data_IF_304340106561
#
_entry.id   IF_304340106561
#
_cell.length_a   1.000
_cell.length_b   1.000
_cell.length_c   1.000
_cell.angle_alpha   90.00
_cell.angle_beta   90.00
_cell.angle_gamma   90.00
#
_symmetry.space_group_name_H-M   'P 1'
#
loop_
_entity.id
_entity.type
_entity.pdbx_description
1 polymer ?
#
# COMPACT_ATOMS: atom_id res chain seq x y z
N UNK A 1 -30.16 10.68 -6.43
CA UNK A 1 -29.57 10.07 -7.03
C UNK A 1 -27.96 9.51 -6.31
N UNK A 2 -28.27 8.73 -5.91
CA UNK A 2 -26.98 7.59 -4.62
C UNK A 2 -25.91 6.78 -5.97
N UNK A 3 -25.53 7.76 -6.81
CA UNK A 3 -23.97 7.08 -7.67
C UNK A 3 -23.06 7.52 -7.64
N UNK A 4 -22.66 8.25 -6.30
CA UNK A 4 -21.11 8.74 -5.83
C UNK A 4 -20.86 7.55 -4.95
N UNK A 5 -19.51 7.88 -4.81
CA UNK A 5 -18.56 7.33 -3.86
C UNK A 5 -19.07 7.50 -2.57
N UNK A 6 -18.51 6.37 -1.69
CA UNK A 6 -18.86 6.37 0.00
C UNK A 6 -18.37 7.18 0.57
N UNK A 7 -17.50 8.22 0.38
CA UNK A 7 -17.01 8.77 1.14
C UNK A 7 -16.43 10.11 -0.03
N UNK A 8 -16.21 11.51 0.52
CA UNK A 8 -15.65 12.31 -0.39
C UNK A 8 -13.97 12.63 -0.15
N UNK A 9 -14.01 11.82 0.64
CA UNK A 9 -12.28 11.91 0.97
C UNK A 9 -11.37 10.31 0.46
N UNK A 10 -11.03 10.67 -0.37
CA UNK A 10 -10.19 9.66 -1.54
C UNK A 10 -8.72 9.52 -0.92
N UNK A 11 -8.28 8.64 -0.27
CA UNK A 11 -6.67 8.65 -0.21
C UNK A 11 -6.45 7.96 -1.49
N UNK A 12 -6.30 6.80 -2.00
CA UNK A 12 -5.46 5.79 -2.62
C UNK A 12 -6.39 5.72 -3.85
N UNK A 13 -6.05 5.43 -5.60
CA UNK A 13 -6.66 5.08 -6.29
C UNK A 13 -5.87 4.01 -7.21
N UNK A 14 -6.47 3.08 -7.20
CA UNK A 14 -5.79 1.62 -7.93
C UNK A 14 -6.80 1.27 -9.08
N UNK A 15 -5.96 0.90 -10.45
CA UNK A 15 -6.28 0.34 -11.66
C UNK A 15 -6.35 -1.12 -11.50
N UNK A 16 -7.53 -1.80 -10.97
CA UNK A 16 -7.22 -3.57 -11.11
C UNK A 16 -6.93 -4.08 -12.20
N UNK A 17 -6.80 -5.36 -12.33
CA UNK A 17 -6.28 -6.32 -13.06
C UNK A 17 -7.64 -6.61 -13.40
N UNK A 18 -8.94 -6.75 -13.29
CA UNK A 18 -9.96 -6.84 -13.22
C UNK A 18 -10.63 -5.61 -14.19
N UNK A 19 -10.07 -4.32 -14.50
CA UNK A 19 -10.22 -3.18 -15.33
C UNK A 19 -11.40 -2.39 -14.87
N UNK A 20 -11.42 -2.69 -13.39
CA UNK A 20 -12.59 -1.79 -12.87
C UNK A 20 -11.35 -0.64 -11.86
N UNK A 21 -12.07 0.76 -11.25
CA UNK A 21 -11.14 1.48 -10.84
C UNK A 21 -11.70 1.38 -9.18
N UNK A 22 -10.39 1.11 -8.32
CA UNK A 22 -10.45 1.03 -6.87
C UNK A 22 -9.86 2.32 -6.26
N UNK A 23 -10.81 2.27 -5.30
CA UNK A 23 -10.71 3.80 -4.62
C UNK A 23 -11.09 3.20 -3.16
N UNK A 24 -9.72 4.33 -2.01
CA UNK A 24 -9.32 4.00 -0.39
C UNK A 24 -10.26 5.23 0.05
N UNK A 25 -10.69 4.60 1.04
CA UNK A 25 -11.60 5.88 1.71
C UNK A 25 -11.65 6.07 2.69
N UNK A 26 -12.51 6.71 3.71
CA UNK A 26 -12.42 6.87 5.27
C UNK A 26 -13.89 5.07 5.60
N UNK A 27 -14.32 5.13 4.28
CA UNK A 27 -15.31 4.18 4.98
C UNK A 27 -14.74 2.32 4.64
N UNK A 28 -13.75 2.24 4.21
CA UNK A 28 -13.47 1.26 3.32
C UNK A 28 -13.29 1.03 1.99
N UNK A 29 -13.46 0.90 1.17
CA UNK A 29 -12.79 0.63 -0.29
C UNK A 29 -14.54 1.08 -1.24
N UNK A 30 -13.78 1.55 -2.45
CA UNK A 30 -14.95 1.88 -3.29
C UNK A 30 -14.70 0.87 -4.60
N UNK A 31 -15.31 0.63 -5.43
CA UNK A 31 -15.28 0.39 -6.67
C UNK A 31 -15.88 0.51 -8.21
N UNK A 32 -15.02 1.33 -8.82
CA UNK A 32 -15.63 1.91 -10.10
C UNK A 32 -15.85 1.16 -11.38
N UNK A 33 -17.12 1.39 -11.94
CA UNK A 33 -17.26 0.18 -13.24
C UNK A 33 -17.60 0.87 -14.73
N UNK A 34 -17.28 2.51 -14.80
CA UNK A 34 -17.18 3.44 -15.62
C UNK A 34 -18.50 4.08 -15.57
N UNK A 35 -19.55 3.08 -14.93
CA UNK A 35 -21.03 3.85 -14.75
C UNK A 35 -21.64 4.25 -13.48
N UNK A 36 -20.93 2.97 -12.48
CA UNK A 36 -21.70 3.02 -10.77
C UNK A 36 -19.95 3.02 -9.93
N UNK A 37 -20.95 3.38 -8.52
CA UNK A 37 -19.99 2.96 -7.70
C UNK A 37 -20.47 1.66 -6.68
N UNK A 38 -19.60 0.95 -6.49
CA UNK A 38 -19.90 -0.50 -5.22
C UNK A 38 -19.15 -0.50 -4.30
N UNK A 39 -19.62 0.07 -3.03
CA UNK A 39 -18.94 0.02 -1.60
C UNK A 39 -18.89 -1.19 -0.69
N UNK A 40 -18.04 -0.93 -0.57
CA UNK A 40 -17.48 -2.62 0.55
C UNK A 40 -16.58 -1.70 1.91
N UNK A 41 -17.92 -1.38 2.45
CA UNK A 41 -17.34 -0.79 4.26
C UNK A 41 -16.23 -1.83 4.96
N UNK A 42 -15.20 -1.44 5.46
CA UNK A 42 -14.43 -1.66 6.32
C UNK A 42 -15.20 -1.90 7.43
N UNK A 43 -16.00 -2.54 8.14
CA UNK A 43 -16.09 -2.32 9.89
C UNK A 43 -15.31 -3.85 10.51
N UNK A 44 -14.85 -2.62 11.63
CA UNK A 44 -14.08 -3.99 12.87
C UNK A 44 -14.73 -3.96 14.31
N UNK A 45 -14.81 -4.74 14.82
CA UNK A 45 -15.64 -5.31 15.90
C UNK A 45 -17.01 -4.60 15.78
N UNK A 46 -17.46 -6.12 15.94
CA UNK A 46 -18.42 -6.48 16.33
C UNK A 46 -18.72 -6.81 18.15
N UNK A 47 -18.89 -5.74 18.44
CA UNK A 47 -20.03 -6.15 20.51
C UNK A 47 -20.64 -5.98 19.45
N UNK A 48 -21.65 -7.35 19.93
CA UNK A 48 -23.22 -6.97 19.59
C UNK A 48 -23.90 -5.97 20.22
N UNK A 49 -23.19 -4.88 20.85
CA UNK A 49 -23.92 -3.38 21.40
C UNK A 49 -23.35 -1.86 20.88
N UNK A 50 -22.39 -2.07 20.04
CA UNK A 50 -21.68 -1.07 19.39
C UNK A 50 -22.08 -0.78 17.78
N UNK A 51 -22.08 0.40 17.85
CA UNK A 51 -22.18 1.28 16.59
C UNK A 51 -20.96 0.34 15.48
N UNK A 52 -21.41 0.46 14.32
CA UNK A 52 -20.05 -0.32 13.84
C UNK A 52 -19.06 0.34 13.31
N UNK A 53 -18.02 0.23 13.84
CA UNK A 53 -16.70 1.67 13.67
C UNK A 53 -15.86 1.30 12.12
N UNK A 54 -16.43 1.98 11.08
CA UNK A 54 -15.87 2.28 10.12
C UNK A 54 -14.05 2.45 9.66
N UNK A 55 -13.17 1.52 9.50
CA UNK A 55 -11.99 1.96 9.43
C UNK A 55 -11.59 2.40 8.15
N UNK A 56 -10.91 3.84 7.56
CA UNK A 56 -10.77 4.20 6.48
C UNK A 56 -9.00 3.43 6.41
N UNK A 57 -9.35 3.04 5.19
CA UNK A 57 -8.18 2.59 4.26
C UNK A 57 -7.13 4.17 3.57
N UNK A 58 -5.93 3.59 3.89
CA UNK A 58 -5.04 4.49 3.81
C UNK A 58 -4.44 4.45 1.94
N UNK A 59 -4.18 3.07 1.68
CA UNK A 59 -3.71 2.70 0.57
C UNK A 59 -4.07 1.59 0.07
N UNK A 60 -4.39 1.00 -1.19
CA UNK A 60 -4.76 -0.38 -1.86
C UNK A 60 -4.36 -0.54 -2.88
N UNK A 61 -3.60 -1.85 -2.65
CA UNK A 61 -3.16 -2.15 -3.90
C UNK A 61 -2.99 -3.70 -4.44
N UNK A 62 -3.41 -3.84 -5.42
CA UNK A 62 -3.67 -5.39 -5.93
C UNK A 62 -2.31 -6.23 -5.58
N UNK A 63 -2.29 -7.62 -4.94
CA UNK A 63 -1.67 -8.21 -5.09
C UNK A 63 -1.21 -9.29 -6.22
N UNK A 64 -0.39 -10.13 -6.54
CA UNK A 64 0.46 -11.02 -6.84
C UNK A 64 -0.93 -11.97 -7.22
N UNK A 65 -1.67 -11.94 -5.98
CA UNK A 65 -2.40 -13.63 -6.41
C UNK A 65 -4.04 -12.96 -6.08
N UNK A 66 -3.91 -11.88 -6.70
CA UNK A 66 -5.34 -11.16 -7.36
C UNK A 66 -5.96 -10.35 -6.13
N UNK A 67 -5.87 -10.51 -4.82
CA UNK A 67 -6.17 -9.78 -3.65
C UNK A 67 -6.06 -8.68 -3.48
N UNK A 68 -7.07 -7.75 -3.20
CA UNK A 68 -6.95 -6.30 -2.80
C UNK A 68 -6.00 -5.88 -1.26
N UNK A 69 -5.10 -6.05 -1.48
CA UNK A 69 -3.99 -5.12 0.43
C UNK A 69 -4.58 -3.96 0.70
N UNK A 70 -5.19 -3.92 1.45
CA UNK A 70 -5.64 -2.16 2.13
C UNK A 70 -4.66 -2.15 3.32
N UNK A 71 -4.16 -0.82 3.25
CA UNK A 71 -3.51 -0.16 4.80
C UNK A 71 -4.23 0.84 5.52
N UNK A 72 -4.42 0.25 6.77
CA UNK A 72 -5.36 1.23 7.61
C UNK A 72 -4.81 2.09 8.00
N UNK A 73 -5.47 3.34 8.49
CA UNK A 73 -5.24 4.54 8.96
C UNK A 73 -4.37 3.93 10.60
N UNK A 74 -5.03 3.04 11.54
CA UNK A 74 -4.63 2.99 12.52
C UNK A 74 -3.93 1.73 12.56
N UNK A 75 -3.38 1.52 11.47
CA UNK A 75 -1.79 1.14 10.62
C UNK A 75 -2.68 -0.78 11.11
N UNK A 76 -1.60 -1.57 10.34
CA UNK A 76 -2.02 -3.05 10.40
C UNK A 76 -2.35 -3.06 8.33
N UNK A 77 -2.47 -4.39 7.55
CA UNK A 77 -2.66 -4.67 6.38
C UNK A 77 -4.18 -5.77 6.19
N UNK A 78 -5.26 -5.64 6.13
CA UNK A 78 -5.81 -6.60 5.57
C UNK A 78 -6.14 -6.80 3.87
N UNK A 79 -6.62 -7.71 3.92
CA UNK A 79 -6.89 -7.99 2.29
C UNK A 79 -8.24 -7.91 1.79
N UNK A 80 -8.17 -7.88 0.89
CA UNK A 80 -10.12 -7.94 0.36
C UNK A 80 -10.04 -8.93 -1.01
N UNK A 81 -11.22 -10.12 -0.66
CA UNK A 81 -11.45 -10.83 -1.71
C UNK A 81 -12.47 -10.51 -2.89
N UNK A 82 -12.55 -10.12 -4.20
CA UNK A 82 -13.34 -9.24 -4.48
C UNK A 82 -14.69 -10.45 -5.23
N UNK A 83 -14.36 -11.92 -4.94
CA UNK A 83 -14.39 -13.16 -5.47
C UNK A 83 -16.04 -13.06 -4.74
N UNK A 84 -15.48 -13.14 -3.46
CA UNK A 84 -16.26 -13.45 -2.20
C UNK A 84 -17.10 -12.01 -1.52
N UNK A 85 -16.52 -11.14 -1.90
CA UNK A 85 -16.68 -9.20 -1.56
C UNK A 85 -16.46 -8.81 0.23
N UNK A 86 -15.33 -10.07 0.92
CA UNK A 86 -14.92 -9.87 1.93
C UNK A 86 -13.72 -9.38 2.38
N UNK A 87 -13.84 -8.66 3.35
CA UNK A 87 -12.15 -8.04 3.84
C UNK A 87 -11.94 -9.59 4.88
N UNK A 88 -10.45 -9.57 4.42
CA UNK A 88 -9.75 -11.39 5.30
C UNK A 88 -8.51 -10.56 6.05
N UNK A 89 -8.69 -11.01 7.09
CA UNK A 89 -7.40 -10.68 8.13
C UNK A 89 -5.72 -11.57 7.56
N UNK A 90 -5.18 -10.45 7.70
CA UNK A 90 -3.67 -10.93 7.55
C UNK A 90 -3.40 -10.93 8.90
N UNK A 91 -2.57 -11.47 9.49
CA UNK A 91 -1.98 -12.16 10.54
C UNK A 91 -0.35 -11.38 10.52
N UNK A 92 0.39 -11.91 11.46
CA UNK A 92 1.63 -11.89 11.32
C UNK A 92 2.35 -12.71 12.15
N UNK A 93 3.53 -12.82 11.34
CA UNK A 93 4.16 -14.08 12.04
C UNK A 93 5.15 -13.81 13.30
N UNK A 94 5.84 -12.46 13.50
CA UNK A 94 6.08 -11.67 14.41
C UNK A 94 5.65 -10.68 15.00
N UNK A 95 5.99 -10.48 16.11
CA UNK A 95 5.21 -9.09 16.62
C UNK A 95 6.64 -7.65 15.80
N UNK A 96 5.85 -7.83 14.30
CA UNK A 96 5.81 -6.25 14.30
C UNK A 96 4.67 -5.48 15.02
N UNK A 97 5.14 -4.76 15.65
CA UNK A 97 3.76 -4.01 16.49
C UNK A 97 3.09 -2.99 15.07
N UNK A 98 1.47 -3.76 14.60
CA UNK A 98 0.72 -3.78 13.55
C UNK A 98 0.51 -1.93 13.20
N UNK A 99 0.62 -0.80 14.16
CA UNK A 99 0.99 0.11 14.72
C UNK A 99 2.15 0.84 13.13
N UNK A 100 3.00 0.12 13.23
CA UNK A 100 4.00 0.74 12.63
C UNK A 100 4.38 1.02 11.05
N UNK A 101 3.44 -0.10 10.39
CA UNK A 101 3.09 -0.05 8.93
C UNK A 101 2.48 1.06 8.79
N UNK A 102 3.15 1.92 7.79
CA UNK A 102 3.08 3.57 7.25
C UNK A 102 3.06 3.24 5.65
N UNK A 103 3.52 2.51 5.23
CA UNK A 103 3.81 2.27 3.43
C UNK A 103 3.58 0.97 3.08
N UNK A 104 3.59 0.58 2.02
CA UNK A 104 3.81 -0.87 1.28
C UNK A 104 3.66 -1.03 -0.32
N UNK A 105 4.33 -1.41 -1.01
CA UNK A 105 3.95 -1.83 -2.42
C UNK A 105 5.16 -3.52 -2.69
N UNK A 106 4.48 -3.97 -4.00
CA UNK A 106 4.43 -5.30 -4.09
C UNK A 106 5.64 -4.87 -5.26
N UNK A 107 6.44 -6.31 -5.12
CA UNK A 107 7.81 -6.15 -5.97
C UNK A 107 7.65 -7.77 -6.34
N UNK A 108 7.79 -8.23 -7.71
CA UNK A 108 7.78 -9.26 -8.03
C UNK A 108 7.94 -10.39 -6.89
N UNK A 109 6.50 -10.45 -6.26
CA UNK A 109 5.71 -11.56 -5.29
C UNK A 109 6.41 -11.25 -4.19
N UNK A 110 7.26 -10.40 -3.56
CA UNK A 110 7.56 -9.67 -2.10
C UNK A 110 6.82 -8.24 -1.96
N UNK A 111 6.92 -8.59 -0.83
CA UNK A 111 5.85 -7.38 0.15
C UNK A 111 6.77 -6.62 0.54
N UNK A 112 7.22 -5.32 -0.04
CA UNK A 112 7.66 -4.48 0.63
C UNK A 112 7.18 -3.53 1.74
N UNK A 113 7.32 -3.18 3.07
CA UNK A 113 6.99 -2.79 4.18
C UNK A 113 7.72 -1.62 4.67
N UNK A 114 7.01 -0.19 4.60
CA UNK A 114 7.55 0.85 5.64
C UNK A 114 7.52 0.51 6.88
N UNK A 115 8.28 1.11 7.78
CA UNK A 115 7.97 0.84 8.95
C UNK A 115 9.15 2.36 9.76
N UNK A 116 8.57 2.56 11.22
CA UNK A 116 9.03 3.66 11.60
C UNK A 116 10.58 3.49 11.85
N UNK A 117 11.14 2.00 11.80
CA UNK A 117 12.70 1.41 11.92
C UNK A 117 13.12 1.55 10.24
N UNK A 118 12.35 1.62 9.36
CA UNK A 118 12.91 1.50 7.88
C UNK A 118 11.97 0.66 6.76
N UNK A 119 12.49 0.48 5.71
CA UNK A 119 12.32 -0.50 4.80
C UNK A 119 12.63 -1.80 5.25
N UNK A 120 11.28 -2.66 4.90
CA UNK A 120 11.33 -4.81 5.15
C UNK A 120 11.21 -4.95 4.15
N UNK A 121 11.73 -6.18 3.73
CA UNK A 121 11.05 -7.27 2.88
C UNK A 121 10.35 -8.18 3.72
N UNK A 122 9.41 -8.98 2.86
CA UNK A 122 8.06 -9.27 3.47
C UNK A 122 7.35 -10.45 2.48
N UNK A 123 6.76 -11.52 3.25
CA UNK A 123 5.92 -12.06 2.01
C UNK A 123 4.53 -12.64 2.62
N UNK A 124 3.42 -12.75 2.01
CA UNK A 124 1.97 -13.12 2.48
C UNK A 124 2.10 -14.61 2.03
N UNK A 125 2.11 -15.79 3.40
CA UNK A 125 1.70 -16.98 2.57
C UNK A 125 0.60 -17.30 3.25
N UNK A 126 -0.30 -17.85 2.73
CA UNK A 126 -2.09 -18.69 2.88
C UNK A 126 -1.08 -19.88 3.54
N UNK A 127 -1.71 -20.20 4.83
CA UNK A 127 -1.92 -21.19 5.69
C UNK A 127 -2.51 -22.38 4.84
N UNK A 128 -2.74 -23.65 4.77
CA UNK A 128 -3.69 -24.35 4.08
C UNK A 128 -4.43 -25.12 5.15
N UNK A 129 -4.39 -24.41 6.12
CA UNK A 129 -5.80 -25.47 7.15
C UNK A 129 -6.90 -24.49 7.12
N UNK A 130 -6.88 -23.16 6.79
CA UNK A 130 -8.86 -22.56 6.47
C UNK A 130 -8.05 -21.70 5.23
N UNK A 131 -9.29 -21.80 4.09
CA UNK A 131 -9.27 -20.99 2.82
C UNK A 131 -8.64 -19.37 3.00
N UNK A 132 -8.55 -18.52 4.46
CA UNK A 132 -8.62 -17.41 4.47
C UNK A 132 -7.35 -17.14 5.46
N UNK A 133 -6.66 -18.09 5.67
CA UNK A 133 -5.85 -17.78 6.59
C UNK A 133 -4.32 -16.88 6.01
N UNK A 134 -4.63 -15.82 5.72
CA UNK A 134 -3.08 -14.96 5.53
C UNK A 134 -2.06 -14.70 6.74
N UNK A 135 -0.77 -15.30 6.17
CA UNK A 135 0.14 -14.64 7.90
C UNK A 135 1.04 -14.05 6.89
N UNK A 136 1.36 -12.57 7.16
CA UNK A 136 3.02 -11.83 6.95
C UNK A 136 3.77 -12.24 7.21
N UNK A 137 5.27 -12.80 6.64
CA UNK A 137 6.53 -13.02 6.70
C UNK A 137 6.94 -11.94 6.44
N UNK A 138 8.08 -11.58 7.63
CA UNK A 138 9.20 -11.07 6.84
C UNK A 138 10.42 -12.00 6.61
N UNK A 139 11.30 -11.48 5.61
CA UNK A 139 12.06 -12.56 5.12
C UNK A 139 13.62 -11.80 5.86
N UNK A 140 13.36 -11.38 6.53
CA UNK A 140 14.82 -11.05 7.54
C UNK A 140 14.00 -9.98 8.85
N UNK A 141 14.43 -10.71 9.50
CA UNK A 141 14.47 -9.27 10.65
C UNK A 141 15.22 -8.17 10.63
N UNK A 142 15.95 -7.63 10.23
CA UNK A 142 16.41 -6.43 9.69
C UNK A 142 16.29 -5.60 9.07
N UNK A 143 15.44 -4.25 8.61
CA UNK A 143 15.53 -3.45 7.75
C UNK A 143 16.74 -4.11 6.53
N UNK A 144 15.95 -3.52 5.48
CA UNK A 144 17.29 -3.97 3.67
C UNK A 144 17.68 -2.16 3.85
N UNK A 145 16.71 -1.68 4.29
CA UNK A 145 17.00 0.11 4.37
C UNK A 145 17.17 0.63 5.68
N UNK A 146 17.81 1.04 6.75
CA UNK A 146 17.28 1.75 7.90
C UNK A 146 16.88 3.27 7.49
N UNK A 147 16.36 3.92 8.59
CA UNK A 147 15.32 4.94 8.74
C UNK A 147 14.23 5.52 8.82
N UNK A 148 13.70 6.87 8.11
CA UNK A 148 12.33 7.74 8.12
C UNK A 148 12.70 7.51 6.52
N UNK A 149 12.04 5.92 6.23
CA UNK A 149 11.47 5.79 4.68
C UNK A 149 9.78 6.13 4.78
N UNK A 150 9.69 6.48 3.77
CA UNK A 150 8.25 7.06 3.07
C UNK A 150 8.15 7.06 1.83
N UNK A 151 6.65 6.83 1.27
CA UNK A 151 6.53 7.18 -0.36
C UNK A 151 6.75 6.13 -1.59
N UNK A 152 6.79 4.93 -0.85
CA UNK A 152 7.11 3.63 -1.61
C UNK A 152 6.75 3.63 -2.68
N UNK A 153 7.07 2.99 -3.95
CA UNK A 153 7.08 2.41 -5.37
C UNK A 153 7.55 1.49 -5.57
N UNK A 154 7.36 0.75 -6.62
CA UNK A 154 8.07 -0.27 -7.21
C UNK A 154 8.18 -0.10 -8.94
N UNK A 155 8.60 -0.42 -9.73
CA UNK A 155 8.67 -1.02 -10.74
C UNK A 155 8.24 -2.01 -11.28
N UNK A 156 8.07 -2.69 -10.70
CA UNK A 156 7.91 -4.51 -10.34
C UNK A 156 8.73 -5.26 -10.93
N UNK A 157 10.21 -5.08 -11.20
CA UNK A 157 11.07 -5.72 -11.13
C UNK A 157 12.50 -5.95 -10.42
N UNK A 158 13.29 -4.71 -10.22
CA UNK A 158 14.45 -4.70 -9.34
C UNK A 158 14.83 -3.60 -8.93
N UNK A 159 14.08 -2.60 -9.31
CA UNK A 159 13.77 -0.95 -8.16
C UNK A 159 12.88 -0.80 -7.54
N UNK A 160 13.55 -0.25 -7.17
CA UNK A 160 12.36 0.35 -5.33
C UNK A 160 12.55 2.08 -5.33
N UNK A 161 11.51 2.99 -5.21
CA UNK A 161 11.64 3.82 -5.33
C UNK A 161 11.00 4.72 -3.50
N UNK A 162 11.52 5.61 -3.34
CA UNK A 162 10.91 5.89 -1.95
C UNK A 162 11.93 7.52 -1.39
N UNK A 163 10.76 8.02 -0.63
CA UNK A 163 11.80 9.44 0.15
C UNK A 163 12.39 8.63 1.53
N UNK A 164 13.47 9.57 1.68
CA UNK A 164 14.09 9.19 3.00
C UNK A 164 13.76 10.85 3.20
N UNK A 165 13.33 11.08 4.76
CA UNK A 165 12.93 12.25 5.75
C UNK A 165 12.05 12.88 5.35
N UNK A 166 11.83 12.98 4.32
CA UNK A 166 10.54 13.16 3.47
C UNK A 166 10.90 14.39 2.69
N UNK A 167 12.24 14.04 2.18
CA UNK A 167 13.48 14.79 1.45
C UNK A 167 13.80 14.44 0.20
N UNK A 168 14.61 13.34 0.84
CA UNK A 168 15.59 12.93 0.15
C UNK A 168 14.71 11.71 -1.15
N UNK A 169 14.88 11.91 -2.34
CA UNK A 169 14.26 10.69 -3.46
C UNK A 169 15.63 9.81 -3.51
N UNK A 170 14.92 8.37 -3.29
CA UNK A 170 16.20 7.36 -2.94
C UNK A 170 15.75 6.36 -4.36
N UNK A 171 16.89 5.65 -4.84
CA UNK A 171 16.85 4.57 -5.69
C UNK A 171 17.37 3.39 -4.69
N UNK A 172 16.34 2.20 -4.55
CA UNK A 172 17.04 1.05 -4.72
C UNK A 172 16.70 -0.15 -5.38
N UNK A 173 18.58 -0.27 -5.69
CA UNK A 173 18.28 -1.87 -6.24
C UNK A 173 18.00 -3.06 -5.27
N UNK A 174 17.82 -3.97 -6.35
CA UNK A 174 16.88 -5.00 -5.46
C UNK A 174 18.18 -6.11 -5.72
N UNK A 175 19.23 -5.92 -7.05
CA UNK A 175 19.82 -7.01 -6.71
C UNK A 175 21.21 -6.59 -6.45
N UNK A 176 21.36 -5.23 -6.76
CA UNK A 176 23.10 -4.63 -6.01
C UNK A 176 22.78 -4.68 -4.90
N UNK A 177 21.59 -4.43 -4.36
CA UNK A 177 21.25 -4.22 -2.88
C UNK A 177 22.05 -2.89 -2.50
N UNK A 178 21.83 -2.05 -3.28
CA UNK A 178 22.52 -0.59 -3.09
C UNK A 178 21.69 0.31 -3.12
N UNK A 179 21.65 1.71 -2.01
CA UNK A 179 20.79 3.07 -2.38
C UNK A 179 21.20 3.86 -3.01
N UNK A 180 20.66 4.84 -3.90
CA UNK A 180 21.79 5.74 -4.69
C UNK A 180 20.43 6.84 -4.52
N UNK A 181 21.44 7.94 -4.16
CA UNK A 181 20.28 9.17 -4.38
C UNK A 181 20.28 9.66 -5.08
N UNK A 182 18.69 9.89 -5.88
CA UNK A 182 18.17 10.51 -7.35
C UNK A 182 18.44 12.02 -7.28
N UNK A 183 17.74 12.74 -6.17
CA UNK A 183 17.64 14.34 -5.67
C UNK A 183 17.21 14.41 -4.20
N UNK A 184 17.63 15.60 -4.09
CA UNK A 184 16.51 16.30 -2.52
C UNK A 184 15.61 17.01 -2.83
N UNK A 185 14.71 17.81 -2.37
CA UNK A 185 13.75 18.25 -2.43
C UNK A 185 13.16 19.11 -0.94
N UNK A 186 12.26 19.75 -0.95
CA UNK A 186 11.50 20.42 0.13
C UNK A 186 10.82 19.69 1.03
N UNK A 187 10.07 19.01 0.61
CA UNK A 187 9.06 18.17 0.91
C UNK A 187 8.45 17.29 0.34
N UNK A 188 8.11 15.85 -0.06
CA UNK A 188 8.20 15.16 -1.07
C UNK A 188 6.93 14.51 0.13
N UNK A 189 5.58 14.67 -1.13
CA UNK A 189 4.35 14.17 -0.04
C UNK A 189 4.32 12.77 -1.22
N UNK A 190 3.90 12.29 -2.23
CA UNK A 190 4.36 11.14 -2.56
C UNK A 190 5.12 10.93 -4.03
N UNK A 191 5.31 9.78 -4.25
CA UNK A 191 5.86 9.02 -5.47
C UNK A 191 5.14 7.79 -6.25
N UNK A 192 5.55 7.83 -7.01
CA UNK A 192 4.63 6.71 -8.34
C UNK A 192 5.13 6.84 -9.33
N UNK A 193 5.29 5.65 -9.96
CA UNK A 193 6.20 5.39 -11.09
C UNK A 193 4.85 4.97 -12.44
N UNK A 194 5.07 5.48 -13.59
CA UNK A 194 4.36 5.36 -14.53
C UNK A 194 5.04 5.37 -16.09
N UNK A 195 5.09 4.10 -16.40
CA UNK A 195 5.72 4.06 -17.87
C UNK A 195 7.24 4.55 -17.70
N UNK A 196 8.03 4.23 -17.01
CA UNK A 196 9.20 4.74 -16.66
C UNK A 196 9.84 6.24 -16.46
N UNK A 197 8.60 7.03 -16.00
CA UNK A 197 8.60 8.53 -15.64
C UNK A 197 8.32 8.20 -13.98
N UNK A 198 9.34 8.67 -12.76
CA UNK A 198 9.15 8.77 -11.33
C UNK A 198 8.58 9.95 -11.42
N UNK A 199 7.62 10.23 -10.68
CA UNK A 199 6.46 11.06 -10.35
C UNK A 199 6.41 11.38 -8.90
N UNK A 200 7.12 12.84 -8.92
CA UNK A 200 7.25 13.30 -7.60
C UNK A 200 6.21 14.73 -7.34
N UNK A 201 5.62 14.37 -6.38
CA UNK A 201 4.34 15.04 -5.60
C UNK A 201 5.04 15.75 -4.77
N UNK A 202 4.99 17.23 -4.33
CA UNK A 202 5.40 18.13 -3.50
C UNK A 202 4.62 18.28 -2.68
N UNK A 203 4.97 18.77 -1.38
CA UNK A 203 3.71 19.57 -0.45
C UNK A 203 3.70 20.83 -0.73
N UNK A 204 3.02 21.57 -1.05
CA UNK A 204 2.58 22.87 -1.06
C UNK A 204 3.37 23.29 -2.64
N UNK A 205 3.92 22.49 -3.63
CA UNK A 205 4.51 22.84 -4.84
C UNK A 205 4.48 22.06 -6.10
N UNK A 206 4.97 22.05 -7.00
CA UNK A 206 4.71 21.31 -8.35
C UNK A 206 4.83 19.57 -8.01
N UNK A 207 4.44 19.28 -9.79
CA UNK A 207 4.79 17.99 -9.57
C UNK A 207 5.66 17.75 -10.73
N UNK A 208 6.69 16.98 -10.11
CA UNK A 208 7.81 16.56 -10.80
C UNK A 208 7.88 15.24 -11.76
N UNK A 209 8.24 15.34 -13.11
CA UNK A 209 8.11 14.33 -13.99
C UNK A 209 9.92 13.90 -14.07
N UNK A 210 10.53 13.12 -13.32
CA UNK A 210 11.78 12.62 -13.55
C UNK A 210 12.22 11.17 -14.46
N UNK A 211 12.64 11.40 -15.73
CA UNK A 211 13.16 10.46 -16.49
C UNK A 211 13.95 9.53 -15.72
N UNK A 212 13.54 8.16 -15.89
CA UNK A 212 15.02 7.19 -15.63
C UNK A 212 15.43 6.63 -16.36
N UNK A 213 15.41 6.95 -17.65
CA UNK A 213 15.91 6.23 -18.86
C UNK A 213 17.40 7.22 -18.42
N UNK A 214 17.49 7.93 -18.63
CA UNK A 214 18.41 9.80 -18.28
C UNK A 214 19.06 9.34 -16.95
#
# INVERSE_FOLDING_TARGET
>A
IKNGVSDNTIYNVCYGSDGFIWLSTDKGISRYDGFRFRDYPLIMGIDSLSTPLHQAVKKLCEGPDGLYYALLFQGGITCFDKDIEKFLPVRFDKPLELKDILDFCWNDGSLYLVTSQGLFESRIVRKTEGKHDFVLCLLNPEPVVRGKVAHLCSDGKTNLYFSVNQRKVVHYDLVAKKTSLIKEYSVVNRLFLRHGYLWICRLWDDIICYDLKT
#
